data_IF_784059696440
#
_entry.id   IF_784059696440
#
_cell.length_a   1.000
_cell.length_b   1.000
_cell.length_c   1.000
_cell.angle_alpha   90.00
_cell.angle_beta   90.00
_cell.angle_gamma   90.00
#
_symmetry.space_group_name_H-M   'P 1'
#
loop_
_entity.id
_entity.type
_entity.pdbx_description
1 polymer ?
#
# COMPACT_ATOMS: atom_id res chain seq x y z
N UNK A 1 -21.91 0.22 -14.45
CA UNK A 1 -20.67 0.65 -13.78
C UNK A 1 -19.88 0.51 -14.45
N UNK A 2 -18.19 1.91 -14.45
CA UNK A 2 -17.22 2.01 -15.31
C UNK A 2 -16.29 0.48 -15.50
N UNK A 3 -16.39 -0.85 -14.59
CA UNK A 3 -15.72 -1.77 -14.82
C UNK A 3 -14.18 -1.27 -14.77
N UNK A 4 -13.89 -0.60 -13.68
CA UNK A 4 -12.67 -0.24 -12.89
C UNK A 4 -11.64 -1.14 -12.93
N UNK A 5 -10.32 -1.19 -13.26
CA UNK A 5 -9.40 -2.11 -12.48
C UNK A 5 -8.36 -1.94 -11.62
N UNK A 6 -8.69 -0.65 -11.34
CA UNK A 6 -8.33 -0.16 -9.43
C UNK A 6 -9.16 1.22 -9.08
N UNK A 7 -8.96 1.66 -7.61
CA UNK A 7 -9.62 2.77 -7.21
C UNK A 7 -8.23 3.26 -7.17
N UNK A 8 -8.12 4.69 -7.44
CA UNK A 8 -7.13 5.71 -6.65
C UNK A 8 -7.93 5.96 -5.18
N UNK A 9 -6.40 6.45 -4.32
CA UNK A 9 -7.08 6.22 -2.69
C UNK A 9 -7.78 5.22 -2.32
N UNK A 10 -8.99 5.55 -1.98
CA UNK A 10 -9.54 4.35 -1.43
C UNK A 10 -9.93 4.47 0.11
N UNK A 11 -9.24 5.73 0.83
CA UNK A 11 -9.71 6.10 2.24
C UNK A 11 -10.76 5.94 2.82
N UNK A 12 -12.21 5.92 2.45
CA UNK A 12 -13.22 5.74 2.77
C UNK A 12 -13.72 4.26 3.02
N UNK A 13 -12.77 3.67 1.84
CA UNK A 13 -13.47 2.42 1.96
C UNK A 13 -14.49 1.44 3.20
N UNK A 14 -13.08 1.59 4.62
CA UNK A 14 -13.39 0.79 5.66
C UNK A 14 -14.94 1.41 6.31
N UNK A 15 -15.89 2.61 5.50
CA UNK A 15 -16.99 2.87 6.04
C UNK A 15 -18.40 2.08 5.87
N UNK A 16 -17.81 1.10 4.76
CA UNK A 16 -19.03 0.19 4.25
C UNK A 16 -18.43 -1.28 4.36
N UNK A 17 -18.67 -1.88 5.74
CA UNK A 17 -17.92 -3.42 5.65
C UNK A 17 -18.95 -4.17 4.24
N UNK A 18 -19.94 -3.67 3.57
CA UNK A 18 -20.15 -4.54 2.43
C UNK A 18 -19.02 -4.82 1.25
N UNK A 19 -18.62 -3.25 1.00
CA UNK A 19 -17.89 -2.41 0.29
C UNK A 19 -16.14 -3.15 0.66
N UNK A 20 -16.37 -3.24 1.17
CA UNK A 20 -14.67 -3.95 2.16
C UNK A 20 -14.39 -5.40 1.44
N UNK A 21 -15.91 -6.40 1.59
CA UNK A 21 -16.06 -7.64 1.59
C UNK A 21 -15.89 -7.86 0.33
N UNK A 22 -16.41 -6.95 -1.17
CA UNK A 22 -16.49 -7.14 -2.33
C UNK A 22 -15.17 -6.58 -2.95
N UNK A 23 -14.26 -5.33 -2.14
CA UNK A 23 -13.17 -5.22 -2.77
C UNK A 23 -11.99 -6.52 -2.43
N UNK A 24 -11.70 -6.81 -1.15
CA UNK A 24 -10.95 -7.89 -0.85
C UNK A 24 -11.79 -9.58 -2.14
N UNK A 25 -12.81 -9.23 -1.67
CA UNK A 25 -13.00 -10.95 -2.93
C UNK A 25 -12.44 -10.90 -4.53
N UNK A 26 -12.58 -9.26 -5.00
CA UNK A 26 -12.68 -8.49 -6.19
C UNK A 26 -10.73 -8.64 -6.05
N UNK A 27 -10.08 -8.65 -5.06
CA UNK A 27 -8.95 -8.33 -5.00
C UNK A 27 -8.59 -6.82 -5.87
N UNK A 28 -9.53 -6.06 -5.61
CA UNK A 28 -9.36 -4.74 -6.22
C UNK A 28 -8.12 -3.54 -5.50
N UNK A 29 -7.46 -3.19 -6.54
CA UNK A 29 -6.34 -2.56 -5.85
C UNK A 29 -6.76 -0.60 -5.63
N UNK A 30 -6.23 -0.53 -4.10
CA UNK A 30 -6.29 0.72 -3.84
C UNK A 30 -5.32 1.19 -4.08
N UNK A 31 -5.03 2.55 -4.37
CA UNK A 31 -3.67 3.17 -4.30
C UNK A 31 -3.83 4.44 -3.57
N UNK A 32 -3.29 3.79 -2.17
CA UNK A 32 -3.08 4.85 -1.34
C UNK A 32 -1.81 6.05 -1.62
N UNK A 33 -2.20 7.52 -1.11
CA UNK A 33 -1.41 8.36 -1.41
C UNK A 33 -0.95 9.02 -0.02
N UNK A 34 -0.34 8.34 0.98
CA UNK A 34 -0.40 9.18 2.33
C UNK A 34 0.05 10.83 2.60
N UNK A 35 1.33 11.13 2.37
CA UNK A 35 1.72 12.47 2.03
C UNK A 35 0.76 13.27 1.26
N UNK A 36 0.09 12.87 0.39
CA UNK A 36 -0.78 13.52 -0.05
C UNK A 36 -2.48 13.73 0.41
N UNK A 37 -2.42 12.24 1.42
CA UNK A 37 -3.64 12.82 1.99
C UNK A 37 -3.37 13.59 3.11
N UNK A 38 -2.16 13.45 4.15
CA UNK A 38 -2.15 14.39 4.86
C UNK A 38 -2.48 15.75 4.71
N UNK A 39 -1.69 16.32 3.31
CA UNK A 39 -1.52 17.69 2.89
C UNK A 39 -2.81 17.83 2.70
N UNK A 40 -3.34 17.39 1.93
CA UNK A 40 -4.38 17.81 1.58
C UNK A 40 -5.81 17.65 2.65
N UNK A 41 -5.31 17.57 3.63
CA UNK A 41 -6.71 17.11 5.34
C UNK A 41 -7.27 16.40 5.10
N UNK A 42 -7.54 15.20 4.15
CA UNK A 42 -8.26 14.09 4.03
C UNK A 42 -7.66 13.17 5.18
N UNK A 43 -6.56 12.81 6.25
CA UNK A 43 -6.22 12.46 7.43
C UNK A 43 -5.39 13.68 8.01
N UNK A 44 -5.80 14.34 9.03
CA UNK A 44 -5.23 15.02 9.69
C UNK A 44 -3.57 14.60 11.06
N UNK A 45 -3.84 13.11 11.12
CA UNK A 45 -2.60 13.15 11.71
C UNK A 45 -2.44 11.67 11.04
N UNK A 46 -1.24 11.84 10.81
CA UNK A 46 -0.53 10.17 9.69
C UNK A 46 -0.72 8.92 10.82
N UNK A 47 -0.58 8.78 12.35
CA UNK A 47 -1.09 8.01 12.84
C UNK A 47 -2.65 7.75 12.70
N UNK A 48 -3.34 8.17 12.11
CA UNK A 48 -4.97 7.61 11.94
C UNK A 48 -5.34 7.68 10.55
N UNK A 49 -4.01 7.34 10.29
CA UNK A 49 -3.56 7.19 8.56
C UNK A 49 -4.49 5.60 8.23
N UNK A 50 -5.69 5.05 7.61
CA UNK A 50 -6.46 4.14 7.34
C UNK A 50 -6.02 2.57 6.68
N UNK A 51 -3.98 3.16 6.12
CA UNK A 51 -3.76 2.24 5.47
C UNK A 51 -3.03 1.23 6.48
N UNK A 52 -2.99 0.78 7.69
CA UNK A 52 -2.76 -0.30 8.65
C UNK A 52 -4.14 -1.17 8.62
N UNK A 53 -5.15 -0.39 9.22
CA UNK A 53 -6.23 -1.26 9.18
C UNK A 53 -6.96 -1.73 7.85
N UNK A 54 -6.85 -1.46 6.42
CA UNK A 54 -6.56 -1.77 4.90
C UNK A 54 -5.88 -2.68 5.16
N UNK A 55 -4.70 -2.57 5.43
CA UNK A 55 -3.81 -4.22 5.06
C UNK A 55 -4.37 -5.25 6.01
N UNK A 56 -4.87 -5.14 7.49
CA UNK A 56 -5.11 -6.13 8.46
C UNK A 56 -6.56 -6.71 7.80
N UNK A 57 -7.46 -5.73 7.28
CA UNK A 57 -9.24 -6.25 6.72
C UNK A 57 -9.01 -7.00 5.38
N UNK A 58 -7.44 -6.95 5.07
CA UNK A 58 -6.99 -7.78 3.21
C UNK A 58 -7.63 -6.98 2.51
N UNK A 59 -7.57 -5.68 2.41
CA UNK A 59 -7.74 -5.02 1.09
C UNK A 59 -6.52 -5.08 0.28
N UNK A 60 -6.37 -5.12 -0.92
CA UNK A 60 -5.17 -5.21 -1.43
C UNK A 60 -4.69 -3.53 -1.53
N UNK A 61 -3.98 -3.06 -0.84
CA UNK A 61 -4.27 -1.30 -0.71
C UNK A 61 -2.02 -1.69 -1.20
N UNK A 62 -2.12 0.06 -1.98
CA UNK A 62 -0.70 -0.12 -2.39
C UNK A 62 -0.06 1.25 -1.96
N UNK A 63 1.07 1.77 -1.81
CA UNK A 63 1.75 2.83 -1.55
C UNK A 63 2.42 3.70 -2.11
N UNK A 64 1.67 5.20 -2.63
CA UNK A 64 1.97 5.87 -3.62
C UNK A 64 2.11 7.11 -3.74
N UNK A 65 3.19 7.70 -4.08
CA UNK A 65 3.77 9.28 -3.77
C UNK A 65 2.77 10.07 -4.32
N UNK A 66 1.49 10.49 -5.45
CA UNK A 66 0.59 10.96 -6.08
C UNK A 66 1.66 12.04 -6.72
N UNK A 67 1.22 13.51 -6.15
CA UNK A 67 2.16 14.85 -6.84
C UNK A 67 3.28 14.83 -6.05
N UNK A 68 4.41 14.12 -5.92
CA UNK A 68 5.70 14.07 -4.32
C UNK A 68 6.42 15.58 -4.54
N UNK A 69 6.11 16.11 -5.21
CA UNK A 69 6.83 17.70 -5.91
C UNK A 69 6.01 18.84 -5.13
N UNK A 70 4.38 18.14 -4.70
CA UNK A 70 3.82 19.27 -3.93
C UNK A 70 3.90 19.00 -2.60
N UNK A 71 3.82 17.45 -2.23
CA UNK A 71 3.53 16.86 -0.77
C UNK A 71 4.43 16.07 -0.14
N UNK A 72 5.66 16.66 -0.70
CA UNK A 72 7.51 16.74 0.33
C UNK A 72 8.05 15.24 0.32
N UNK A 73 7.39 14.34 -0.54
CA UNK A 73 8.63 13.24 -0.92
C UNK A 73 8.13 12.30 -1.78
N UNK A 74 8.57 11.66 -2.39
CA UNK A 74 8.52 10.44 -3.29
C UNK A 74 8.04 9.12 -2.35
N UNK A 75 8.14 7.99 -3.38
CA UNK A 75 8.09 6.93 -2.76
C UNK A 75 8.55 6.36 -1.75
N UNK A 76 9.84 6.48 -1.43
CA UNK A 76 10.24 5.95 -0.01
C UNK A 76 9.84 6.67 1.17
N UNK A 77 9.52 8.24 0.89
CA UNK A 77 9.65 8.92 1.98
C UNK A 77 8.16 8.63 2.21
N UNK A 78 7.22 8.55 1.57
CA UNK A 78 5.65 7.74 2.00
C UNK A 78 6.09 6.40 2.63
N UNK A 79 6.56 5.73 2.14
CA UNK A 79 6.90 3.86 3.21
C UNK A 79 7.77 4.38 4.59
N UNK A 80 8.36 5.55 4.48
CA UNK A 80 9.30 5.84 6.14
C UNK A 80 8.52 6.42 6.92
N UNK A 81 7.20 7.31 6.39
CA UNK A 81 6.25 8.15 7.06
C UNK A 81 5.07 6.97 7.41
N UNK A 82 4.81 6.41 6.63
CA UNK A 82 3.84 5.32 7.16
C UNK A 82 4.48 4.20 7.80
N UNK A 83 5.52 3.57 7.86
CA UNK A 83 5.97 2.38 8.72
C UNK A 83 6.04 3.25 9.67
N UNK A 84 7.18 4.47 10.48
CA UNK A 84 6.92 5.31 11.42
C UNK A 84 5.49 5.14 12.28
N UNK A 85 4.76 6.37 11.67
CA UNK A 85 3.78 6.38 12.33
C UNK A 85 2.34 5.77 12.57
N UNK A 86 2.31 4.31 11.88
CA UNK A 86 1.48 3.40 11.93
C UNK A 86 2.89 1.96 12.28
N UNK A 87 3.41 2.32 13.00
CA UNK A 87 3.79 1.32 13.50
C UNK A 87 3.97 -0.27 12.41
N UNK A 88 4.21 0.05 11.22
CA UNK A 88 4.07 -0.84 9.98
C UNK A 88 5.32 -2.13 10.63
N UNK A 89 4.90 -3.29 10.43
CA UNK A 89 5.69 -4.78 10.61
C UNK A 89 6.64 -4.99 9.13
N UNK A 90 7.80 -5.35 9.19
CA UNK A 90 8.59 -5.96 8.34
C UNK A 90 7.38 -6.22 6.95
N UNK A 91 7.04 -7.30 7.19
CA UNK A 91 6.03 -7.87 6.64
C UNK A 91 4.96 -7.40 6.21
N UNK A 92 4.31 -6.52 6.60
CA UNK A 92 3.69 -5.29 6.43
C UNK A 92 3.94 -4.83 5.06
N UNK A 93 5.20 -3.99 5.34
CA UNK A 93 5.69 -3.38 4.39
C UNK A 93 6.21 -4.36 3.14
N UNK A 94 6.76 -5.12 3.37
CA UNK A 94 6.94 -6.32 2.48
C UNK A 94 5.77 -7.01 1.31
N UNK A 95 4.31 -6.50 2.26
CA UNK A 95 3.21 -7.08 1.49
C UNK A 95 2.59 -5.89 1.03
N UNK A 96 2.67 -4.82 1.32
CA UNK A 96 2.66 -3.22 0.52
C UNK A 96 2.96 -3.35 -0.78
N UNK A 97 4.81 -3.36 -0.67
CA UNK A 97 5.79 -3.70 -2.32
C UNK A 97 5.12 -5.14 -2.83
N UNK A 98 4.60 -6.15 -2.31
CA UNK A 98 4.45 -6.85 -3.20
C UNK A 98 3.01 -6.70 -3.77
N UNK A 99 2.15 -6.01 -3.47
CA UNK A 99 0.87 -5.14 -3.84
C UNK A 99 1.06 -4.33 -4.80
N UNK A 100 2.48 -3.69 -5.43
CA UNK A 100 2.06 -2.62 -6.41
C UNK A 100 3.00 -3.64 -7.42
N UNK A 101 3.54 -4.92 -7.49
CA UNK A 101 3.96 -5.12 -8.45
C UNK A 101 2.30 -6.11 -9.33
N UNK A 102 1.63 -6.99 -7.97
CA UNK A 102 0.30 -7.52 -8.13
C UNK A 102 -0.81 -6.61 -8.74
N UNK A 103 -0.80 -5.13 -8.42
CA UNK A 103 -1.90 -4.42 -8.80
C UNK A 103 -1.11 -3.66 -9.92
N UNK A 104 0.28 -3.85 -10.71
CA UNK A 104 0.32 -3.15 -11.86
C UNK A 104 -0.31 -4.08 -13.35
N UNK A 105 -0.07 -3.04 -14.42
CA UNK A 105 -0.71 -3.74 -15.64
C UNK A 105 0.63 -4.62 -16.44
N UNK A 106 1.37 -5.39 -15.50
CA UNK A 106 2.49 -5.93 -16.24
C UNK A 106 2.01 -7.54 -16.59
N UNK A 107 2.54 -7.81 -17.33
CA UNK A 107 2.56 -9.24 -17.71
C UNK A 107 2.33 -10.36 -16.16
N UNK A 108 2.14 -11.44 -16.37
CA UNK A 108 2.02 -12.38 -15.31
C UNK A 108 3.39 -12.95 -14.75
N UNK A 109 3.98 -13.25 -16.17
CA UNK A 109 5.41 -13.47 -15.88
C UNK A 109 6.20 -12.54 -14.98
N UNK A 110 6.17 -11.29 -15.47
CA UNK A 110 7.14 -10.16 -14.98
C UNK A 110 6.48 -9.95 -13.91
N UNK A 111 5.24 -9.61 -13.29
CA UNK A 111 4.94 -9.81 -11.66
C UNK A 111 5.06 -10.76 -11.17
N UNK A 112 5.41 -12.10 -11.32
CA UNK A 112 5.99 -13.25 -10.40
C UNK A 112 7.64 -13.07 -10.23
N UNK A 113 8.18 -12.48 -11.22
CA UNK A 113 9.69 -12.01 -11.00
C UNK A 113 10.14 -11.08 -9.94
N UNK A 114 9.31 -9.91 -10.21
CA UNK A 114 9.28 -8.67 -9.29
C UNK A 114 8.94 -9.27 -7.90
N UNK A 115 7.74 -9.82 -7.73
CA UNK A 115 7.31 -10.52 -6.50
C UNK A 115 8.60 -11.26 -5.97
N UNK A 116 9.15 -12.55 -6.75
CA UNK A 116 10.32 -12.74 -6.23
C UNK A 116 11.98 -12.17 -5.94
N UNK A 117 11.34 -11.34 -6.24
CA UNK A 117 13.04 -10.16 -6.37
C UNK A 117 12.51 -9.85 -5.08
N UNK A 118 11.16 -8.94 -4.33
CA UNK A 118 10.90 -8.65 -3.01
C UNK A 118 10.94 -9.87 -1.95
N UNK A 119 10.72 -10.92 -2.08
CA UNK A 119 10.36 -11.86 -1.17
C UNK A 119 12.34 -12.30 -1.23
N UNK A 120 12.86 -12.42 -1.67
CA UNK A 120 14.53 -12.79 -1.77
C UNK A 120 15.15 -11.68 -1.10
N UNK A 121 15.14 -10.19 -1.29
CA UNK A 121 15.19 -9.19 -0.49
C UNK A 121 14.71 -9.47 1.04
N UNK A 122 13.32 -9.85 1.44
CA UNK A 122 13.10 -9.65 2.33
C UNK A 122 14.02 -11.24 3.19
N UNK A 123 14.20 -11.92 2.72
CA UNK A 123 14.91 -12.91 3.56
C UNK A 123 15.91 -13.18 4.15
N UNK A 124 17.19 -12.04 2.93
CA UNK A 124 18.68 -11.76 2.68
C UNK A 124 18.76 -10.86 3.64
N UNK A 125 17.83 -9.61 3.93
CA UNK A 125 17.55 -8.53 5.10
C UNK A 125 17.22 -8.79 6.52
N UNK A 126 16.62 -9.89 6.93
CA UNK A 126 16.53 -11.18 7.71
C UNK A 126 17.68 -11.78 8.27
N UNK A 127 18.07 -12.35 7.24
CA UNK A 127 19.29 -12.78 8.29
C UNK A 127 20.85 -12.41 8.44
N UNK A 128 20.74 -11.34 8.15
CA UNK A 128 21.69 -9.84 8.07
C UNK A 128 21.21 -9.36 9.65
N UNK A 129 19.99 -8.84 10.08
CA UNK A 129 19.63 -8.62 11.01
C UNK A 129 19.87 -9.44 12.74
N UNK A 130 20.56 -10.36 12.31
CA UNK A 130 20.29 -11.96 13.27
C UNK A 130 22.03 -12.44 13.60
N UNK A 131 23.07 -11.30 13.08
CA UNK A 131 24.28 -11.49 13.68
C UNK A 131 24.56 -10.15 14.23
#
# INVERSE_FOLDING_TARGET
LLQVSRIDHGNRSLEDATLVVELVNRKMPLTVCPLSNHKLKVVKKMANHPLAEMLETGLMVTVNSDDPAYFGGYINDNYRVVSHALHLTREQITTLAKNSFEASFLGREEKIRLIQSVDNYYLESSQVARI
#
